data_IF_671094978485
#
_entry.id   IF_671094978485
#
_cell.length_a   1.000
_cell.length_b   1.000
_cell.length_c   1.000
_cell.angle_alpha   90.00
_cell.angle_beta   90.00
_cell.angle_gamma   90.00
#
_symmetry.space_group_name_H-M   'P 1'
#
loop_
_entity.id
_entity.type
_entity.pdbx_description
1 polymer ?
#
# COMPACT_ATOMS: atom_id res chain seq x y z
N UNK A 1 14.98 25.18 -80.47
CA UNK A 1 14.35 24.32 -79.71
C UNK A 1 15.08 24.55 -78.00
N UNK A 2 14.34 25.59 -77.34
CA UNK A 2 14.69 25.86 -75.99
C UNK A 2 13.87 25.02 -74.70
N UNK A 3 14.79 24.44 -74.26
CA UNK A 3 14.10 23.79 -73.03
C UNK A 3 14.15 24.47 -71.71
N UNK A 4 13.15 25.18 -71.15
CA UNK A 4 12.69 25.54 -70.10
C UNK A 4 12.86 24.48 -68.87
N UNK A 5 13.47 24.28 -67.38
CA UNK A 5 13.58 23.94 -66.67
C UNK A 5 12.80 24.52 -65.86
N UNK A 6 11.51 24.69 -65.06
CA UNK A 6 11.48 25.15 -63.96
C UNK A 6 11.87 23.91 -62.62
N UNK A 7 12.39 25.01 -61.79
CA UNK A 7 13.01 24.75 -60.43
C UNK A 7 12.31 25.07 -59.26
N UNK A 8 11.57 24.12 -59.06
CA UNK A 8 10.65 24.54 -57.91
C UNK A 8 10.98 24.09 -56.66
N UNK A 9 11.26 25.49 -55.73
CA UNK A 9 11.94 25.64 -54.51
C UNK A 9 10.54 24.88 -53.43
N UNK A 10 10.87 23.75 -53.04
CA UNK A 10 10.21 23.52 -51.89
C UNK A 10 10.82 23.81 -50.62
N UNK A 11 10.11 24.73 -50.24
CA UNK A 11 10.01 26.24 -48.64
C UNK A 11 9.75 25.11 -47.78
N UNK A 12 10.39 24.40 -47.25
CA UNK A 12 10.51 23.48 -45.92
C UNK A 12 9.80 24.52 -45.05
N UNK A 13 8.71 24.81 -44.46
CA UNK A 13 8.25 26.09 -43.50
C UNK A 13 8.62 24.39 -42.22
N UNK A 14 9.46 24.72 -41.54
CA UNK A 14 9.86 24.11 -40.29
C UNK A 14 8.58 24.48 -39.09
N UNK A 15 7.69 24.00 -39.03
CA UNK A 15 6.64 24.30 -37.84
C UNK A 15 7.28 23.92 -37.16
N UNK A 16 8.13 24.93 -36.27
CA UNK A 16 8.38 24.85 -34.78
C UNK A 16 7.17 24.41 -34.05
N UNK A 17 6.83 23.48 -33.70
CA UNK A 17 6.28 23.14 -32.55
C UNK A 17 6.75 23.39 -31.25
N UNK A 18 6.41 24.77 -30.94
CA UNK A 18 6.37 25.23 -29.85
C UNK A 18 5.85 23.99 -28.38
N UNK A 19 6.65 23.25 -28.17
CA UNK A 19 6.19 22.56 -27.12
C UNK A 19 5.96 23.48 -25.85
N UNK A 20 4.36 23.69 -25.44
CA UNK A 20 4.33 24.51 -24.78
C UNK A 20 4.04 23.37 -23.12
N UNK A 21 5.18 24.22 -22.25
CA UNK A 21 5.26 23.03 -20.86
C UNK A 21 3.86 23.18 -20.45
N UNK A 22 3.79 21.96 -19.99
CA UNK A 22 2.46 21.59 -19.39
C UNK A 22 2.33 21.70 -17.60
N UNK A 23 1.73 21.50 -16.80
CA UNK A 23 1.53 21.50 -15.63
C UNK A 23 0.21 20.84 -15.40
N UNK A 24 -0.22 20.29 -14.11
CA UNK A 24 -1.41 19.60 -13.24
C UNK A 24 -1.62 20.22 -12.11
N UNK A 25 -3.24 20.35 -11.94
CA UNK A 25 -3.14 20.88 -10.55
C UNK A 25 -3.19 19.93 -9.76
N UNK A 26 -2.77 20.15 -8.79
CA UNK A 26 -2.17 18.98 -7.37
C UNK A 26 -3.26 18.56 -5.91
N UNK A 27 -3.62 20.26 -6.02
CA UNK A 27 -4.38 20.36 -5.01
C UNK A 27 -6.16 20.27 -5.01
N UNK A 28 -6.96 19.56 -4.33
CA UNK A 28 -8.05 19.95 -4.28
C UNK A 28 -8.46 21.01 -5.38
N UNK A 29 -8.51 22.47 -4.50
CA UNK A 29 -8.79 23.00 -5.75
C UNK A 29 -8.36 24.55 -5.58
N UNK A 30 -8.45 25.82 -6.43
CA UNK A 30 -7.57 26.77 -6.13
C UNK A 30 -8.02 27.84 -6.87
N UNK A 31 -7.33 29.03 -7.30
CA UNK A 31 -7.92 30.04 -7.87
C UNK A 31 -6.69 30.74 -8.76
N UNK A 32 -6.69 31.02 -9.99
CA UNK A 32 -5.82 31.47 -10.57
C UNK A 32 -5.88 33.31 -10.34
N UNK A 33 -5.00 33.92 -10.27
CA UNK A 33 -4.64 35.14 -9.56
C UNK A 33 -4.28 36.21 -10.63
N UNK A 34 -4.67 37.38 -10.85
CA UNK A 34 -4.52 38.55 -11.94
C UNK A 34 -2.61 38.50 -11.38
N UNK A 35 -2.37 38.57 -10.54
CA UNK A 35 -0.96 38.89 -9.79
C UNK A 35 -0.56 38.19 -8.80
N UNK A 36 1.03 38.92 -8.94
CA UNK A 36 1.71 37.72 -7.49
C UNK A 36 1.84 39.24 -6.69
N UNK A 37 0.81 39.33 -5.73
CA UNK A 37 0.78 39.87 -4.76
C UNK A 37 -0.71 39.87 -3.55
N UNK A 38 -0.11 40.15 -2.14
CA UNK A 38 -0.70 39.92 -1.07
C UNK A 38 -2.23 39.95 -1.42
N UNK A 39 -2.41 41.19 -2.48
CA UNK A 39 -3.94 41.62 -2.36
C UNK A 39 -4.13 41.59 -4.33
N UNK A 40 -4.74 40.39 -4.28
CA UNK A 40 -4.80 39.94 -5.98
C UNK A 40 -6.66 39.41 -6.22
N UNK A 41 -6.93 39.79 -7.81
CA UNK A 41 -8.51 39.21 -8.08
C UNK A 41 -8.07 37.74 -8.24
N UNK A 42 -9.43 36.95 -7.94
CA UNK A 42 -9.32 35.55 -8.65
C UNK A 42 -9.89 36.19 -9.52
N UNK A 43 -9.21 35.07 -10.74
CA UNK A 43 -9.52 34.62 -12.44
C UNK A 43 -10.31 33.99 -12.26
N UNK A 44 -9.81 32.57 -12.27
CA UNK A 44 -11.14 31.40 -12.27
C UNK A 44 -10.30 30.46 -11.48
N UNK A 45 -11.34 29.72 -11.46
CA UNK A 45 -10.93 28.52 -10.20
C UNK A 45 -10.71 27.19 -11.45
N UNK A 46 -9.78 26.75 -10.80
CA UNK A 46 -8.95 25.23 -11.20
C UNK A 46 -9.11 24.24 -10.00
N UNK A 47 -9.25 23.07 -10.59
CA UNK A 47 -9.21 21.96 -9.63
C UNK A 47 -8.31 20.57 -10.21
N UNK A 48 -8.67 20.09 -9.25
CA UNK A 48 -7.15 18.87 -9.38
C UNK A 48 -7.58 17.71 -10.37
N UNK A 49 -6.09 17.74 -10.95
CA UNK A 49 -6.26 16.73 -12.86
C UNK A 49 -5.96 18.21 -13.52
N UNK A 50 -6.82 18.98 -13.53
CA UNK A 50 -6.77 20.29 -14.37
C UNK A 50 -5.51 20.48 -15.36
N UNK A 51 -5.21 20.28 -17.09
CA UNK A 51 -4.04 20.85 -17.63
C UNK A 51 -4.04 22.35 -17.14
N UNK A 52 -2.61 22.91 -17.32
CA UNK A 52 -2.53 24.29 -17.54
C UNK A 52 -1.48 24.12 -18.56
N UNK A 53 -1.44 25.28 -19.31
CA UNK A 53 -0.38 25.68 -20.35
C UNK A 53 0.74 26.80 -19.44
N UNK A 54 1.61 26.63 -19.26
CA UNK A 54 2.86 27.62 -18.47
C UNK A 54 3.39 28.75 -19.24
N UNK A 55 3.37 30.06 -19.52
CA UNK A 55 3.32 31.08 -20.11
C UNK A 55 4.78 31.44 -19.61
N UNK A 56 4.98 31.56 -18.07
CA UNK A 56 5.99 32.49 -17.52
C UNK A 56 6.37 31.72 -16.49
N UNK A 57 7.86 31.74 -15.78
CA UNK A 57 8.15 30.86 -14.31
C UNK A 57 8.33 31.89 -13.78
N UNK A 58 7.86 32.33 -12.15
CA UNK A 58 8.17 33.25 -11.65
C UNK A 58 9.03 32.55 -10.52
N UNK A 59 9.69 33.39 -9.45
CA UNK A 59 10.27 32.63 -8.17
C UNK A 59 9.59 31.64 -7.28
N UNK A 60 8.24 31.55 -7.16
CA UNK A 60 7.22 30.66 -6.82
C UNK A 60 6.01 30.47 -6.68
N UNK A 61 5.63 31.38 -7.61
CA UNK A 61 4.64 31.12 -9.03
C UNK A 61 4.33 31.02 -10.14
N UNK A 62 3.68 30.20 -10.85
CA UNK A 62 3.78 29.87 -12.23
C UNK A 62 2.36 30.92 -12.84
N UNK A 63 3.10 31.58 -14.39
CA UNK A 63 1.77 32.48 -15.07
C UNK A 63 1.07 30.87 -15.81
N UNK A 64 -0.23 30.71 -16.11
CA UNK A 64 -0.51 29.80 -16.56
C UNK A 64 -1.68 30.16 -17.64
N UNK A 65 -2.44 29.20 -18.53
CA UNK A 65 -3.25 29.33 -19.33
C UNK A 65 -4.31 28.31 -18.98
N UNK A 66 -5.14 28.33 -18.85
CA UNK A 66 -6.59 27.05 -18.88
C UNK A 66 -7.05 27.04 -20.55
N UNK A 67 -7.90 25.73 -20.76
CA UNK A 67 -7.67 25.63 -21.96
C UNK A 67 -8.92 26.21 -22.17
N UNK A 68 -9.54 26.98 -21.60
CA UNK A 68 -10.35 27.94 -22.11
C UNK A 68 -10.07 29.56 -21.83
N UNK A 69 -8.67 29.37 -22.29
CA UNK A 69 -7.93 30.91 -22.51
C UNK A 69 -7.77 31.92 -21.15
N UNK A 70 -8.30 31.34 -20.08
CA UNK A 70 -8.08 32.28 -18.59
C UNK A 70 -6.76 32.49 -18.44
N UNK A 71 -6.16 33.56 -18.42
CA UNK A 71 -5.09 33.44 -17.89
C UNK A 71 -4.52 33.92 -16.03
N UNK A 72 -3.44 33.44 -15.43
CA UNK A 72 -3.54 33.54 -14.41
C UNK A 72 -2.14 33.61 -13.38
N UNK A 73 -2.06 33.26 -12.58
CA UNK A 73 -0.87 33.23 -11.25
C UNK A 73 -1.27 32.09 -10.82
N UNK A 74 -0.71 30.84 -10.67
CA UNK A 74 -0.70 29.53 -9.44
C UNK A 74 0.62 29.96 -8.48
N UNK A 75 0.39 29.22 -7.73
CA UNK A 75 1.40 28.72 -7.21
C UNK A 75 2.67 27.31 -7.10
N UNK A 76 3.29 27.27 -7.17
CA UNK A 76 4.23 26.26 -8.14
C UNK A 76 4.42 24.77 -7.11
N UNK A 77 3.70 25.44 -5.72
CA UNK A 77 3.21 23.81 -5.01
C UNK A 77 1.91 23.38 -4.74
N UNK A 78 0.70 23.80 -6.05
CA UNK A 78 -0.40 23.68 -6.16
C UNK A 78 -0.46 22.90 -7.13
N UNK A 79 0.56 22.71 -8.30
CA UNK A 79 1.22 21.95 -9.60
C UNK A 79 1.67 20.40 -9.49
N UNK A 80 2.06 19.45 -10.54
CA UNK A 80 2.77 18.67 -10.75
C UNK A 80 3.23 18.94 -12.11
N UNK A 81 4.43 17.95 -12.54
CA UNK A 81 5.45 18.62 -13.86
C UNK A 81 4.29 17.61 -14.92
N UNK A 82 4.54 17.95 -15.93
CA UNK A 82 4.02 16.86 -16.77
C UNK A 82 4.62 15.26 -16.82
N UNK A 83 5.94 15.00 -16.66
CA UNK A 83 6.56 13.90 -15.89
C UNK A 83 6.26 12.87 -15.11
N UNK A 84 5.86 13.78 -13.85
CA UNK A 84 5.21 13.07 -12.75
C UNK A 84 3.45 12.49 -13.16
N UNK A 85 2.85 13.38 -14.10
CA UNK A 85 1.69 13.01 -14.76
C UNK A 85 1.72 12.11 -15.75
N UNK A 86 2.72 11.78 -16.63
CA UNK A 86 3.02 10.62 -17.35
C UNK A 86 3.60 9.55 -16.16
N UNK A 87 4.27 9.67 -15.23
CA UNK A 87 4.25 8.62 -14.35
C UNK A 87 3.00 7.70 -13.93
N UNK A 88 1.93 8.61 -13.77
CA UNK A 88 0.41 7.96 -13.20
C UNK A 88 0.19 7.71 -14.43
N UNK A 89 0.35 8.12 -15.21
CA UNK A 89 -0.71 7.33 -16.57
C UNK A 89 -0.10 6.53 -17.15
N UNK A 90 1.52 6.27 -17.02
CA UNK A 90 2.35 4.80 -17.13
C UNK A 90 1.77 3.87 -15.97
N UNK A 91 1.48 4.36 -14.75
CA UNK A 91 1.70 3.34 -13.53
C UNK A 91 0.01 3.04 -14.28
N UNK A 92 -0.72 3.66 -14.83
CA UNK A 92 -2.39 3.07 -14.84
C UNK A 92 -2.18 2.27 -15.81
N UNK A 93 -1.44 2.56 -16.95
CA UNK A 93 -1.19 1.55 -18.49
C UNK A 93 -0.64 0.26 -17.87
N UNK A 94 0.47 -0.29 -16.95
CA UNK A 94 1.24 -0.99 -16.72
C UNK A 94 -0.08 -2.09 -16.04
N UNK A 95 -0.83 -1.42 -14.64
CA UNK A 95 -1.71 -2.29 -13.77
C UNK A 95 -3.16 -2.47 -14.49
N UNK A 96 -3.71 -2.11 -15.76
CA UNK A 96 -4.78 -1.94 -16.51
C UNK A 96 -5.60 -3.20 -16.36
N UNK A 97 -4.52 -4.20 -16.40
CA UNK A 97 -5.53 -6.01 -16.79
C UNK A 97 -5.08 -6.56 -15.50
N UNK A 98 -4.57 -5.87 -14.43
CA UNK A 98 -4.01 -6.78 -13.00
C UNK A 98 -5.54 -7.15 -12.04
N UNK A 99 -5.67 -8.31 -12.33
CA UNK A 99 -6.72 -8.71 -11.20
C UNK A 99 -7.06 -8.05 -9.97
N UNK A 100 -7.80 -7.42 -9.87
CA UNK A 100 -8.97 -6.87 -8.50
C UNK A 100 -8.41 -7.90 -7.30
N UNK A 101 -7.72 -7.91 -6.54
CA UNK A 101 -7.64 -8.73 -5.44
C UNK A 101 -8.70 -8.05 -3.94
N UNK A 102 -8.47 -7.09 -3.51
CA UNK A 102 -9.82 -6.75 -2.73
C UNK A 102 -10.49 -5.65 -3.49
N UNK A 103 -11.50 -5.32 -2.90
CA UNK A 103 -12.28 -4.24 -2.78
C UNK A 103 -12.02 -3.35 -1.28
N UNK A 104 -12.02 -2.23 -1.11
CA UNK A 104 -11.72 -1.26 -0.13
C UNK A 104 -12.10 0.32 -0.37
N UNK A 105 -12.83 0.46 0.93
CA UNK A 105 -13.58 2.11 1.32
C UNK A 105 -12.44 2.89 1.78
N UNK A 106 -11.97 3.84 1.37
CA UNK A 106 -11.67 4.94 1.60
C UNK A 106 -12.33 5.86 2.90
N UNK A 107 -11.30 6.18 4.02
CA UNK A 107 -12.06 6.16 5.45
C UNK A 107 -11.85 8.25 5.35
N UNK A 108 -11.09 8.55 4.58
CA UNK A 108 -11.03 9.95 4.28
C UNK A 108 -10.45 10.45 3.18
N UNK A 109 -10.38 11.51 2.51
CA UNK A 109 -9.98 12.31 1.55
C UNK A 109 -8.71 11.58 1.38
N UNK A 110 -8.10 10.99 0.39
CA UNK A 110 -6.84 10.64 0.20
C UNK A 110 -5.96 10.91 -1.03
N UNK A 111 -4.44 11.10 -0.91
CA UNK A 111 -4.04 11.29 -2.52
C UNK A 111 -3.40 9.64 -2.46
N UNK A 112 -3.49 9.77 -4.25
CA UNK A 112 -2.89 8.67 -4.17
C UNK A 112 -0.91 9.21 -4.80
N UNK A 113 -0.16 8.54 -4.46
CA UNK A 113 1.11 8.55 -4.65
C UNK A 113 1.56 8.00 -5.85
N UNK A 114 2.90 7.85 -6.11
CA UNK A 114 3.23 7.23 -7.65
C UNK A 114 4.25 6.42 -7.12
N UNK A 115 4.61 6.46 -6.09
CA UNK A 115 5.30 4.68 -5.29
C UNK A 115 4.58 4.70 -3.75
N UNK A 116 5.47 3.93 -2.86
CA UNK A 116 4.55 3.69 -1.89
C UNK A 116 5.99 4.32 -0.90
N UNK A 117 5.20 5.16 0.04
CA UNK A 117 5.88 5.96 0.89
C UNK A 117 5.32 7.23 1.03
N UNK A 118 5.53 7.90 2.14
CA UNK A 118 4.76 9.39 2.93
C UNK A 118 5.54 10.79 2.00
N UNK A 119 6.81 10.49 1.17
CA UNK A 119 7.52 11.54 0.91
C UNK A 119 7.49 11.60 -0.93
N UNK A 120 6.73 10.19 -1.49
CA UNK A 120 6.65 10.71 -2.67
C UNK A 120 5.69 11.00 -3.44
N UNK A 121 5.65 11.54 -4.84
CA UNK A 121 5.23 12.00 -5.49
C UNK A 121 3.54 11.35 -5.64
N UNK A 122 2.91 12.75 -5.42
CA UNK A 122 1.14 12.37 -5.03
C UNK A 122 0.48 13.38 -6.29
N UNK A 123 -0.45 12.78 -6.16
CA UNK A 123 -1.75 13.42 -7.28
C UNK A 123 -2.70 13.41 -7.24
N UNK A 124 -3.30 12.46 -7.80
CA UNK A 124 -5.14 12.27 -7.80
C UNK A 124 -5.39 12.17 -6.19
N UNK A 125 -6.38 13.23 -6.21
CA UNK A 125 -6.90 13.36 -4.64
C UNK A 125 -8.48 12.56 -4.95
N UNK A 126 -8.80 11.80 -3.66
CA UNK A 126 -9.44 10.66 -3.84
C UNK A 126 -10.38 11.53 -2.47
N UNK A 127 -12.15 11.76 -3.04
CA UNK A 127 -12.71 12.01 -1.53
C UNK A 127 -12.79 10.34 -0.50
N UNK A 128 -12.58 11.27 0.46
CA UNK A 128 -13.42 9.89 1.73
C UNK A 128 -14.66 8.90 1.11
N UNK A 129 -14.80 7.91 1.48
CA UNK A 129 -16.12 7.26 1.47
C UNK A 129 -15.87 7.04 -0.22
N UNK A 130 -14.69 6.99 -0.91
CA UNK A 130 -14.62 6.91 -2.49
C UNK A 130 -14.40 4.71 -2.35
N UNK A 131 -15.07 3.97 -3.19
CA UNK A 131 -15.08 2.27 -3.31
C UNK A 131 -13.70 2.17 -4.44
N UNK A 132 -12.50 1.36 -4.02
CA UNK A 132 -11.40 1.67 -4.80
C UNK A 132 -11.07 -0.04 -5.02
N UNK A 133 -10.52 -0.48 -6.18
CA UNK A 133 -10.11 -1.89 -5.92
C UNK A 133 -8.58 -1.98 -5.99
N UNK A 134 -8.28 -2.99 -4.81
CA UNK A 134 -7.20 -2.95 -4.63
C UNK A 134 -6.34 -4.31 -4.79
N UNK A 135 -5.04 -3.80 -5.56
CA UNK A 135 -4.39 -4.70 -6.75
C UNK A 135 -2.92 -5.49 -6.41
N UNK A 136 -2.35 -4.84 -5.17
CA UNK A 136 -1.09 -5.54 -5.05
C UNK A 136 -0.85 -4.55 -3.15
N UNK A 137 -0.64 -5.17 -2.45
CA UNK A 137 0.34 -4.67 -1.21
C UNK A 137 1.55 -4.74 -1.35
N UNK A 138 2.27 -3.68 -0.93
CA UNK A 138 3.54 -3.24 -0.61
C UNK A 138 3.75 -2.63 0.82
N UNK A 139 5.01 -3.17 1.39
CA UNK A 139 5.59 -2.48 2.55
C UNK A 139 6.65 -1.34 2.59
N UNK A 140 6.46 0.21 3.25
CA UNK A 140 7.74 1.06 3.05
C UNK A 140 8.00 1.59 4.53
N UNK A 141 8.96 1.60 4.85
CA UNK A 141 9.32 2.49 5.85
C UNK A 141 8.52 3.76 6.44
N UNK A 142 8.15 3.69 7.70
CA UNK A 142 7.63 4.79 8.19
C UNK A 142 8.48 5.75 8.80
N UNK A 143 8.91 6.91 7.56
CA UNK A 143 9.55 8.10 7.89
C UNK A 143 9.41 8.15 9.60
N UNK A 144 9.61 8.62 10.81
CA UNK A 144 9.95 9.35 12.33
C UNK A 144 9.62 10.76 11.11
N UNK A 145 8.39 11.70 11.81
CA UNK A 145 8.10 12.83 11.69
C UNK A 145 9.19 13.97 12.23
N UNK A 146 9.98 13.90 12.90
CA UNK A 146 11.27 14.74 13.07
C UNK A 146 12.38 14.88 12.19
N UNK A 147 12.24 13.82 10.95
CA UNK A 147 13.01 13.92 9.49
C UNK A 147 12.51 14.99 8.94
N UNK A 148 11.09 16.13 9.19
CA UNK A 148 10.84 17.21 8.85
C UNK A 148 11.37 17.86 9.37
N UNK A 149 12.61 18.49 9.01
CA UNK A 149 13.35 19.97 9.54
C UNK A 149 11.90 21.19 10.13
N UNK A 150 12.16 21.95 11.04
CA UNK A 150 11.69 23.02 10.63
C UNK A 150 11.37 23.60 9.64
N UNK A 151 10.09 23.56 9.31
CA UNK A 151 9.44 24.58 8.70
C UNK A 151 9.91 26.09 8.44
N UNK A 152 10.76 26.64 7.72
CA UNK A 152 11.70 27.91 7.59
C UNK A 152 10.22 28.76 8.31
N UNK A 153 10.96 29.42 9.40
CA UNK A 153 10.09 30.46 10.33
C UNK A 153 10.35 31.18 9.33
N UNK A 154 9.83 32.61 8.84
CA UNK A 154 9.96 33.42 8.52
C UNK A 154 10.77 34.79 9.13
N UNK A 155 11.20 34.64 10.21
CA UNK A 155 11.80 35.30 11.50
C UNK A 155 12.92 35.22 11.37
N UNK A 156 14.08 34.73 10.86
CA UNK A 156 15.25 34.66 10.80
C UNK A 156 15.92 35.28 9.51
N UNK A 157 15.21 36.39 8.89
CA UNK A 157 16.19 37.26 7.90
C UNK A 157 16.56 38.53 8.59
N UNK A 158 17.06 38.97 9.70
CA UNK A 158 17.14 40.16 10.70
C UNK A 158 18.71 39.63 10.99
N UNK A 159 19.54 39.76 11.08
CA UNK A 159 20.75 39.71 11.60
C UNK A 159 22.49 39.51 10.61
N UNK A 160 22.64 39.74 10.37
CA UNK A 160 24.07 40.08 9.51
C UNK A 160 24.17 41.44 8.91
N UNK A 161 24.86 42.13 9.24
CA UNK A 161 25.83 43.13 9.12
C UNK A 161 26.50 44.19 10.34
N UNK A 162 27.47 43.81 10.15
CA UNK A 162 28.78 44.88 11.16
C UNK A 162 29.54 44.45 11.98
N UNK A 163 30.71 44.64 11.74
CA UNK A 163 31.76 44.23 12.84
C UNK A 163 33.00 44.13 12.81
N UNK A 164 33.71 44.37 12.19
CA UNK A 164 34.94 44.08 12.05
C UNK A 164 35.66 44.18 13.70
N UNK A 165 36.95 43.50 14.05
CA UNK A 165 38.18 43.96 14.12
C UNK A 165 38.84 42.45 15.09
N UNK A 166 40.02 41.88 14.53
CA UNK A 166 40.83 41.48 15.55
C UNK A 166 42.52 42.94 16.46
N UNK A 167 43.00 41.78 16.96
CA UNK A 167 43.26 40.92 17.99
C UNK A 167 44.09 40.77 19.12
N UNK A 168 44.35 40.27 19.85
CA UNK A 168 45.83 40.08 20.87
C UNK A 168 45.53 39.11 22.12
N UNK A 169 46.26 38.35 21.96
CA UNK A 169 47.41 37.57 22.25
C UNK A 169 47.08 37.26 23.91
N UNK A 170 47.65 36.33 24.50
CA UNK A 170 48.58 35.69 25.68
C UNK A 170 47.77 35.05 26.45
N UNK A 171 47.78 33.40 26.62
CA UNK A 171 48.90 33.51 27.75
C UNK A 171 48.44 32.27 28.51
N UNK A 172 49.50 31.18 28.61
CA UNK A 172 50.04 30.13 29.52
C UNK A 172 48.95 28.95 29.81
N UNK A 173 49.46 27.90 30.05
CA UNK A 173 49.43 26.60 30.53
C UNK A 173 49.86 26.88 32.12
N UNK A 174 50.36 25.81 33.02
CA UNK A 174 50.30 24.73 32.83
C UNK A 174 49.59 23.60 33.72
N UNK A 175 49.64 22.46 33.74
CA UNK A 175 49.79 21.03 35.14
C UNK A 175 48.51 20.33 35.08
N UNK A 176 48.90 19.18 34.46
CA UNK A 176 48.76 17.60 35.01
C UNK A 176 48.39 17.70 36.19
N UNK A 177 47.23 16.38 35.51
CA UNK A 177 47.31 14.86 37.19
C UNK A 177 46.30 13.47 35.96
N UNK A 178 47.15 12.97 36.61
CA UNK A 178 46.35 11.48 36.02
C UNK A 178 45.52 11.10 36.58
N UNK A 179 44.73 9.97 36.00
CA UNK A 179 43.55 9.33 36.73
C UNK A 179 42.96 8.52 35.91
N UNK A 180 43.23 7.30 35.51
CA UNK A 180 41.34 6.06 35.77
C UNK A 180 41.17 6.01 34.79
N UNK A 181 41.35 4.83 33.69
CA UNK A 181 40.96 4.40 32.42
C UNK A 181 39.33 3.72 33.24
N UNK A 182 38.70 4.16 32.73
CA UNK A 182 37.33 3.57 32.78
C UNK A 182 37.11 3.00 30.97
N UNK A 183 36.83 1.82 30.87
CA UNK A 183 36.65 0.97 30.32
C UNK A 183 35.06 1.59 29.87
N UNK A 184 34.92 2.20 28.51
CA UNK A 184 33.15 2.50 27.86
C UNK A 184 33.41 1.26 27.36
N UNK A 185 31.82 0.16 28.33
CA UNK A 185 31.47 -0.52 27.54
C UNK A 185 30.37 0.10 26.45
N UNK A 186 31.21 -0.65 25.50
CA UNK A 186 30.08 0.00 24.28
C UNK A 186 28.69 -0.72 24.62
N UNK A 187 27.49 0.06 25.15
CA UNK A 187 25.92 -0.66 25.16
C UNK A 187 26.33 -0.07 23.22
N UNK A 188 26.09 -1.33 22.80
CA UNK A 188 25.36 -2.08 22.12
C UNK A 188 23.40 -1.25 21.77
N UNK A 189 23.47 -0.38 21.26
CA UNK A 189 22.09 0.54 21.12
C UNK A 189 21.44 -0.93 20.30
N UNK A 190 20.84 -1.33 20.87
CA UNK A 190 19.82 -1.97 20.08
C UNK A 190 18.74 -1.29 19.70
N UNK A 191 19.05 -0.64 18.22
CA UNK A 191 18.30 -0.49 17.23
C UNK A 191 17.28 -0.70 16.94
N UNK A 192 16.02 -0.19 17.58
CA UNK A 192 14.67 -0.74 17.61
C UNK A 192 14.17 -1.41 15.68
N UNK A 193 13.69 -2.40 15.65
CA UNK A 193 13.56 -2.63 13.78
C UNK A 193 12.50 -0.91 13.60
N UNK A 194 13.04 -0.85 12.13
CA UNK A 194 12.58 0.74 11.29
C UNK A 194 11.12 0.06 11.68
N UNK A 195 10.01 0.93 11.84
CA UNK A 195 8.36 1.48 11.88
C UNK A 195 8.07 0.92 10.02
N UNK A 196 7.36 -0.05 9.65
CA UNK A 196 6.68 -0.17 8.82
C UNK A 196 5.58 0.20 8.49
N UNK A 197 4.81 0.43 6.94
CA UNK A 197 3.45 0.97 6.77
C UNK A 197 3.51 0.53 5.52
N UNK A 198 1.98 -0.56 5.33
CA UNK A 198 1.66 -1.08 4.30
C UNK A 198 0.88 0.02 3.34
N UNK A 199 0.95 -0.03 2.05
CA UNK A 199 0.85 0.45 0.72
C UNK A 199 -0.30 -0.49 -0.13
N UNK A 200 -1.18 0.27 -0.83
CA UNK A 200 -2.00 -0.83 -1.50
C UNK A 200 -1.67 -0.08 -3.17
N UNK A 201 -1.67 -0.70 -3.62
CA UNK A 201 -1.95 -0.31 -5.07
C UNK A 201 -3.47 -0.45 -5.65
N UNK A 202 -3.48 1.00 -6.06
CA UNK A 202 -5.28 0.70 -5.74
C UNK A 202 -5.83 1.00 -7.10
N UNK A 203 -6.71 0.98 -7.46
CA UNK A 203 -7.37 0.89 -8.87
C UNK A 203 -8.68 2.06 -8.98
N UNK A 204 -8.51 3.40 -9.11
CA UNK A 204 -10.32 3.67 -8.61
C UNK A 204 -11.42 3.72 -9.64
N UNK A 205 -12.97 4.21 -9.53
CA UNK A 205 -13.21 3.84 -10.69
C UNK A 205 -13.74 4.77 -11.99
N UNK A 206 -12.54 5.99 -12.25
CA UNK A 206 -12.20 6.24 -13.35
C UNK A 206 -11.18 5.57 -13.92
N UNK A 207 -10.46 4.31 -13.95
CA UNK A 207 -9.46 3.47 -13.94
C UNK A 207 -8.05 4.57 -13.45
N UNK A 208 -7.72 5.10 -12.97
CA UNK A 208 -6.61 6.06 -12.17
C UNK A 208 -6.11 4.87 -11.48
N UNK A 209 -4.45 4.54 -11.68
CA UNK A 209 -4.01 3.54 -10.63
C UNK A 209 -3.00 4.68 -9.90
N UNK A 210 -2.50 4.43 -8.67
CA UNK A 210 -1.70 4.70 -7.64
C UNK A 210 -2.05 4.15 -6.30
N UNK A 211 -0.82 4.51 -5.41
CA UNK A 211 -0.45 3.96 -4.22
C UNK A 211 -0.98 4.77 -2.64
N UNK A 212 -2.13 4.05 -2.07
CA UNK A 212 -2.70 4.28 -1.06
C UNK A 212 -2.63 3.59 0.07
N UNK A 213 -2.24 4.70 1.49
CA UNK A 213 -2.26 4.34 3.14
C UNK A 213 -3.06 3.20 3.34
N UNK A 214 -2.44 1.86 3.47
CA UNK A 214 -3.66 0.96 3.85
C UNK A 214 -3.87 1.32 5.05
N UNK A 215 -3.58 1.87 6.12
CA UNK A 215 -4.50 2.37 7.08
C UNK A 215 -5.97 3.25 7.22
N UNK A 216 -5.34 3.56 5.40
CA UNK A 216 -6.33 5.09 5.46
C UNK A 216 -7.79 3.96 4.47
N UNK A 217 -7.32 2.63 4.57
CA UNK A 217 -8.60 1.91 3.88
C UNK A 217 -9.36 1.48 4.44
N UNK A 218 -10.42 0.98 4.50
CA UNK A 218 -11.50 -0.35 5.05
C UNK A 218 -11.58 -1.23 4.15
N UNK A 219 -11.67 -2.40 4.24
CA UNK A 219 -11.99 -3.53 3.46
C UNK A 219 -13.65 -4.07 3.69
N UNK A 220 -14.11 -3.97 2.63
CA UNK A 220 -15.52 -4.35 2.82
C UNK A 220 -15.97 -5.81 3.35
N UNK A 221 -16.24 -5.81 4.55
CA UNK A 221 -16.66 -6.79 5.02
C UNK A 221 -17.93 -6.90 6.37
N UNK A 222 -19.09 -8.13 6.04
CA UNK A 222 -20.53 -7.81 6.07
C UNK A 222 -20.16 -7.63 8.13
N UNK A 223 -20.93 -6.47 8.45
CA UNK A 223 -20.96 -6.49 10.59
C UNK A 223 -21.19 -7.33 10.90
N UNK A 224 -21.85 -8.58 10.44
CA UNK A 224 -22.37 -9.81 10.83
C UNK A 224 -21.17 -10.75 11.09
N UNK A 225 -19.87 -10.47 10.17
CA UNK A 225 -18.85 -11.62 10.03
C UNK A 225 -17.63 -10.57 10.76
N UNK A 226 -17.59 -9.39 10.86
CA UNK A 226 -16.88 -8.30 11.43
C UNK A 226 -16.69 -8.65 12.53
N UNK A 227 -17.61 -8.76 13.18
CA UNK A 227 -17.12 -9.55 15.01
C UNK A 227 -16.48 -10.70 15.17
N UNK A 228 -16.21 -11.58 14.13
CA UNK A 228 -15.34 -12.55 14.54
C UNK A 228 -14.04 -12.38 14.13
N UNK A 229 -13.18 -10.97 14.20
CA UNK A 229 -12.01 -10.58 13.50
C UNK A 229 -10.98 -11.11 14.75
N UNK A 230 -11.68 -11.15 15.87
CA UNK A 230 -10.49 -11.65 17.28
C UNK A 230 -9.12 -11.07 17.18
N UNK A 231 -8.98 -9.61 17.48
CA UNK A 231 -8.02 -8.73 17.12
C UNK A 231 -7.15 -8.82 15.97
N UNK A 232 -7.85 -9.36 14.96
CA UNK A 232 -7.04 -9.74 13.48
C UNK A 232 -7.36 -8.56 12.58
N UNK A 233 -6.62 -7.96 11.75
CA UNK A 233 -6.80 -7.33 10.50
C UNK A 233 -7.69 -8.07 9.14
N UNK A 234 -8.92 -7.84 9.13
CA UNK A 234 -9.43 -8.10 7.76
C UNK A 234 -8.42 -7.97 6.42
N UNK A 235 -8.23 -8.82 5.71
CA UNK A 235 -7.41 -8.38 4.39
C UNK A 235 -8.45 -8.69 3.07
N UNK A 236 -9.38 -9.67 3.09
CA UNK A 236 -10.39 -9.61 2.26
C UNK A 236 -11.34 -10.22 2.90
N UNK A 237 -12.62 -10.22 2.14
CA UNK A 237 -13.81 -11.46 2.33
C UNK A 237 -14.64 -11.28 0.94
N UNK A 238 -15.17 -12.80 0.97
CA UNK A 238 -15.71 -13.07 -0.35
C UNK A 238 -16.88 -13.77 -0.26
N UNK A 239 -18.52 -13.24 -0.69
CA UNK A 239 -19.05 -14.59 -0.40
C UNK A 239 -18.90 -15.45 -1.50
N UNK A 240 -18.81 -16.48 -0.80
CA UNK A 240 -18.16 -18.16 -1.08
C UNK A 240 -19.81 -18.99 -1.74
N UNK A 241 -21.16 -19.21 -0.80
CA UNK A 241 -22.23 -19.05 -1.25
C UNK A 241 -23.43 -18.38 -0.55
N UNK A 242 -24.39 -19.16 -0.93
CA UNK A 242 -25.63 -18.68 0.52
C UNK A 242 -26.36 -20.01 0.68
N UNK A 243 -26.80 -20.23 1.82
CA UNK A 243 -28.14 -20.69 2.24
C UNK A 243 -29.30 -20.08 2.14
N UNK A 244 -30.78 -21.00 2.62
CA UNK A 244 -32.02 -20.67 2.76
C UNK A 244 -31.96 -20.67 3.71
N UNK A 245 -32.74 -19.80 4.62
CA UNK A 245 -32.97 -19.41 6.26
C UNK A 245 -34.78 -18.94 6.15
N UNK A 246 -35.57 -20.11 5.90
CA UNK A 246 -36.86 -19.27 5.74
C UNK A 246 -37.04 -18.37 7.08
N UNK A 247 -36.32 -17.93 7.91
CA UNK A 247 -36.41 -16.93 9.10
C UNK A 247 -35.66 -15.82 9.12
N UNK A 248 -34.91 -15.76 7.73
CA UNK A 248 -33.82 -15.01 8.21
C UNK A 248 -34.60 -13.34 6.96
N UNK A 249 -34.22 -12.34 7.88
CA UNK A 249 -35.22 -11.18 7.55
C UNK A 249 -34.04 -10.22 6.28
N UNK A 250 -34.01 -11.34 5.34
CA UNK A 250 -32.85 -11.29 4.55
C UNK A 250 -34.25 -11.05 3.18
N UNK A 251 -33.77 -10.52 2.09
CA UNK A 251 -34.31 -10.58 0.90
C UNK A 251 -34.22 -11.98 0.00
N UNK A 252 -35.44 -12.87 -0.16
CA UNK A 252 -35.30 -14.12 -0.86
C UNK A 252 -34.73 -15.19 0.56
N UNK A 253 -34.99 -14.63 1.64
CA UNK A 253 -34.29 -15.75 2.57
C UNK A 253 -33.34 -16.39 2.47
N UNK A 254 -32.19 -15.73 1.31
CA UNK A 254 -30.88 -15.79 1.70
C UNK A 254 -30.11 -15.10 2.28
N UNK A 255 -29.02 -15.91 2.67
CA UNK A 255 -28.24 -15.72 3.77
C UNK A 255 -26.68 -16.20 2.76
N UNK A 256 -25.95 -15.21 2.95
CA UNK A 256 -24.64 -15.22 2.63
C UNK A 256 -23.68 -15.71 3.04
N UNK A 257 -22.76 -16.99 2.94
CA UNK A 257 -21.59 -17.70 3.27
C UNK A 257 -20.44 -17.45 2.84
N UNK A 258 -19.78 -17.04 3.70
CA UNK A 258 -18.09 -16.16 3.48
C UNK A 258 -16.99 -16.79 3.62
N UNK A 259 -16.20 -16.42 2.38
CA UNK A 259 -13.97 -16.85 2.98
C UNK A 259 -13.76 -14.91 3.29
N UNK A 260 -12.87 -15.33 4.40
CA UNK A 260 -12.39 -14.38 4.44
C UNK A 260 -10.88 -14.51 4.68
N UNK A 261 -9.55 -13.38 4.18
CA UNK A 261 -8.50 -13.88 4.74
C UNK A 261 -8.26 -12.98 5.70
N UNK A 262 -7.73 -12.90 6.86
CA UNK A 262 -7.06 -12.39 7.89
C UNK A 262 -5.36 -12.15 8.08
N UNK A 263 -5.07 -11.37 8.89
CA UNK A 263 -3.41 -11.28 9.15
C UNK A 263 -3.26 -10.24 10.50
N UNK A 264 -2.23 -10.31 11.19
CA UNK A 264 -1.78 -9.80 12.46
C UNK A 264 -2.01 -8.43 12.29
N UNK A 265 -2.59 -7.31 13.36
CA UNK A 265 -2.58 -5.89 13.11
C UNK A 265 -1.21 -5.38 13.36
N UNK A 266 -0.07 -5.42 12.34
CA UNK A 266 1.27 -5.43 12.16
C UNK A 266 1.65 -5.14 10.44
N UNK A 267 2.15 -3.94 10.32
CA UNK A 267 2.66 -3.38 9.36
C UNK A 267 4.13 -4.41 8.76
N UNK A 268 4.59 -3.96 7.10
CA UNK A 268 5.65 -4.74 7.41
C UNK A 268 5.75 -6.50 7.05
N UNK A 269 4.72 -7.04 7.09
CA UNK A 269 5.08 -8.36 7.37
C UNK A 269 4.85 -9.38 5.59
N UNK A 270 5.95 -10.27 5.79
CA UNK A 270 6.57 -10.67 4.42
C UNK A 270 4.98 -11.90 3.48
N UNK A 271 3.72 -11.64 3.83
CA UNK A 271 2.94 -12.24 3.53
C UNK A 271 1.94 -11.14 3.60
N UNK A 272 0.70 -11.00 2.96
CA UNK A 272 -0.29 -10.67 2.44
C UNK A 272 -1.47 -10.59 3.52
N UNK A 273 -1.16 -12.17 4.04
CA UNK A 273 -2.64 -12.54 5.06
C UNK A 273 -1.74 -14.18 5.48
N UNK A 274 -2.09 -14.25 6.89
CA UNK A 274 -1.53 -15.24 8.02
C UNK A 274 -2.95 -16.64 7.61
N UNK A 275 -4.23 -16.18 7.80
CA UNK A 275 -5.16 -16.97 8.17
C UNK A 275 -5.85 -16.83 6.96
N UNK A 276 -7.01 -18.12 6.85
CA UNK A 276 -8.07 -18.25 6.04
C UNK A 276 -9.39 -18.88 7.19
N UNK A 277 -10.30 -18.13 6.74
CA UNK A 277 -11.74 -18.84 7.17
C UNK A 277 -13.00 -18.76 6.63
N UNK A 278 -13.58 -19.86 6.42
CA UNK A 278 -15.01 -19.83 6.23
C UNK A 278 -16.39 -19.83 6.97
N UNK A 279 -16.88 -19.20 6.87
CA UNK A 279 -17.96 -18.54 8.13
C UNK A 279 -19.14 -18.77 7.03
N UNK A 280 -19.83 -19.91 7.83
CA UNK A 280 -21.02 -20.74 6.69
C UNK A 280 -22.41 -19.91 7.97
N UNK A 281 -23.69 -20.25 7.64
CA UNK A 281 -24.64 -19.41 8.26
C UNK A 281 -24.98 -20.87 8.88
N UNK A 282 -25.77 -21.10 10.19
CA UNK A 282 -26.47 -22.00 10.79
C UNK A 282 -27.56 -22.00 11.01
N UNK A 283 -28.76 -22.33 9.78
CA UNK A 283 -30.03 -22.21 9.77
C UNK A 283 -30.99 -22.38 11.41
N UNK A 284 -30.03 -23.45 11.94
CA UNK A 284 -30.94 -24.02 13.27
C UNK A 284 -30.84 -22.88 14.40
N UNK A 285 -28.92 -22.36 14.51
CA UNK A 285 -28.78 -21.11 15.20
C UNK A 285 -29.05 -19.70 15.25
N UNK A 286 -29.12 -19.71 13.74
CA UNK A 286 -29.13 -18.30 13.19
C UNK A 286 -28.30 -17.27 13.43
N UNK A 287 -27.32 -18.11 12.98
CA UNK A 287 -26.00 -17.19 13.38
C UNK A 287 -24.51 -18.00 12.47
N UNK A 288 -24.21 -17.10 12.33
CA UNK A 288 -22.41 -17.61 11.48
C UNK A 288 -21.99 -18.19 12.66
N UNK A 289 -21.06 -19.38 11.92
CA UNK A 289 -19.78 -20.31 12.47
C UNK A 289 -19.01 -20.79 11.80
N UNK A 290 -18.34 -20.94 12.19
CA UNK A 290 -16.46 -21.03 11.37
C UNK A 290 -16.44 -22.83 10.93
N UNK A 291 -16.73 -22.53 9.63
CA UNK A 291 -16.45 -24.42 9.24
C UNK A 291 -15.53 -24.66 8.87
N UNK A 292 -14.58 -23.33 8.22
CA UNK A 292 -13.14 -23.89 8.04
C UNK A 292 -12.43 -22.90 8.75
N UNK A 293 -11.12 -23.08 9.28
CA UNK A 293 -10.00 -22.35 9.79
C UNK A 293 -8.51 -22.95 9.25
N UNK A 294 -7.85 -22.50 8.78
CA UNK A 294 -6.37 -22.57 8.12
C UNK A 294 -5.40 -21.43 8.92
N UNK A 295 -4.54 -21.84 9.53
CA UNK A 295 -3.85 -20.70 10.64
C UNK A 295 -2.44 -21.39 10.94
N UNK A 296 -1.43 -21.03 11.31
CA UNK A 296 -0.81 -19.72 10.41
C UNK A 296 0.01 -20.41 9.36
N UNK A 297 -0.73 -19.97 8.17
CA UNK A 297 0.55 -19.23 7.17
C UNK A 297 0.98 -18.31 5.64
N UNK A 298 1.71 -18.59 5.28
CA UNK A 298 2.17 -17.47 4.69
C UNK A 298 1.75 -17.22 3.11
N UNK A 299 0.15 -16.34 2.95
CA UNK A 299 -0.72 -16.48 2.57
C UNK A 299 -1.10 -15.60 0.97
N UNK A 300 -0.79 -15.17 -0.17
CA UNK A 300 -0.76 -14.08 -0.93
C UNK A 300 -2.30 -14.11 -2.19
N UNK A 301 -2.32 -12.38 -1.97
CA UNK A 301 -3.63 -12.46 -2.93
C UNK A 301 -3.13 -12.39 -4.25
N UNK A 302 -3.91 -12.69 -5.15
CA UNK A 302 -5.30 -12.69 -5.01
C UNK A 302 -5.91 -13.97 -4.67
N UNK A 303 -7.11 -14.15 -3.65
CA UNK A 303 -7.57 -15.17 -3.77
C UNK A 303 -9.29 -15.23 -4.40
N UNK A 304 -9.40 -16.52 -5.25
CA UNK A 304 -10.13 -16.39 -6.29
C UNK A 304 -11.40 -17.88 -5.28
N UNK A 305 -12.56 -17.06 -6.00
CA UNK A 305 -13.63 -17.92 -5.55
C UNK A 305 -14.57 -17.90 -6.88
N UNK A 306 -14.52 -19.49 -6.72
CA UNK A 306 -15.63 -19.56 -8.35
C UNK A 306 -15.65 -20.94 -8.12
N UNK A 307 -16.64 -21.75 -8.78
CA UNK A 307 -17.28 -22.71 -8.81
C UNK A 307 -17.00 -24.35 -9.43
N UNK A 308 -16.56 -25.22 -8.60
CA UNK A 308 -16.51 -26.61 -9.04
C UNK A 308 -17.40 -27.47 -9.57
N UNK A 309 -16.97 -28.08 -10.90
CA UNK A 309 -17.99 -29.10 -10.84
C UNK A 309 -17.40 -30.30 -10.55
N UNK A 310 -18.74 -31.22 -10.20
CA UNK A 310 -18.07 -32.54 -9.44
C UNK A 310 -19.44 -33.50 -9.92
N UNK A 311 -19.17 -34.70 -9.78
CA UNK A 311 -20.26 -35.59 -10.07
C UNK A 311 -21.67 -34.97 -9.29
N UNK A 312 -21.50 -34.35 -8.27
CA UNK A 312 -22.84 -33.90 -7.66
C UNK A 312 -23.08 -32.80 -8.06
N UNK A 313 -22.52 -32.00 -9.24
CA UNK A 313 -23.53 -30.79 -9.49
C UNK A 313 -21.52 -29.54 -9.60
N UNK A 314 -22.39 -28.97 -9.28
CA UNK A 314 -21.78 -27.50 -9.07
C UNK A 314 -21.15 -26.78 -7.97
N UNK A 315 -20.25 -26.72 -6.89
CA UNK A 315 -20.08 -26.87 -5.72
C UNK A 315 -19.04 -25.40 -5.09
N UNK A 316 -19.38 -24.29 -4.52
CA UNK A 316 -18.59 -23.31 -4.21
C UNK A 316 -16.93 -23.93 -3.92
N UNK A 317 -15.90 -22.98 -4.34
CA UNK A 317 -14.12 -23.06 -4.73
C UNK A 317 -13.91 -21.98 -4.35
N UNK A 318 -12.49 -22.37 -3.53
CA UNK A 318 -11.58 -21.07 -3.54
C UNK A 318 -10.06 -21.21 -3.85
N UNK A 319 -9.44 -20.49 -4.22
CA UNK A 319 -7.94 -20.78 -4.36
C UNK A 319 -7.16 -19.53 -3.29
N UNK A 320 -6.06 -20.01 -3.35
CA UNK A 320 -5.00 -18.48 -3.19
C UNK A 320 -3.58 -19.10 -3.24
N UNK A 321 -2.71 -18.40 -3.65
CA UNK A 321 -0.89 -18.33 -3.50
C UNK A 321 -0.59 -18.56 -1.62
N UNK A 322 0.44 -19.27 -1.88
CA UNK A 322 0.99 -19.17 -0.87
C UNK A 322 2.51 -19.82 -0.74
N UNK A 323 3.63 -19.50 -0.21
CA UNK A 323 5.13 -20.12 -0.02
C UNK A 323 5.15 -21.58 0.37
N UNK A 324 6.20 -22.16 -0.54
CA UNK A 324 6.65 -23.23 -0.50
C UNK A 324 7.75 -23.20 0.38
N UNK A 325 8.05 -21.99 0.63
CA UNK A 325 9.01 -22.03 1.97
C UNK A 325 9.23 -20.47 2.83
N UNK A 326 10.57 -20.29 3.51
CA UNK A 326 10.38 -18.76 4.21
C UNK A 326 11.45 -18.11 3.26
N UNK A 327 11.46 -18.43 1.56
CA UNK A 327 12.20 -17.46 0.21
C UNK A 327 10.88 -16.51 0.06
N UNK A 328 11.33 -15.20 0.16
CA UNK A 328 10.75 -13.97 -0.31
C UNK A 328 11.29 -13.20 -0.83
N UNK A 329 10.52 -12.65 -2.42
CA UNK A 329 11.64 -11.77 -2.90
C UNK A 329 10.90 -10.57 -2.64
N UNK A 330 11.25 -9.33 -2.25
CA UNK A 330 10.56 -8.01 -2.08
C UNK A 330 11.58 -6.86 -3.33
N UNK A 331 10.29 -6.54 -4.24
CA UNK A 331 10.79 -5.59 -5.26
C UNK A 331 11.05 -4.36 -5.02
N UNK A 332 12.80 -3.93 -4.73
CA UNK A 332 13.77 -3.10 -3.92
C UNK A 332 12.60 -1.47 -4.41
N UNK A 333 11.64 -1.25 -5.41
CA UNK A 333 11.62 0.20 -6.26
C UNK A 333 9.74 0.20 -5.43
N UNK A 334 9.28 -0.85 -5.50
CA UNK A 334 7.92 -0.61 -4.78
C UNK A 334 7.19 -0.96 -3.55
N UNK A 335 8.75 -2.48 -2.76
CA UNK A 335 8.10 -2.92 -1.69
C UNK A 335 7.36 -4.07 -1.89
N UNK A 336 6.73 -4.14 -3.14
CA UNK A 336 5.50 -5.54 -2.95
C UNK A 336 6.80 -6.98 -2.93
N UNK A 337 6.14 -7.32 -1.69
CA UNK A 337 7.06 -9.09 -1.90
C UNK A 337 5.87 -10.15 -1.88
N UNK A 338 6.60 -10.72 -2.30
CA UNK A 338 6.04 -12.44 -3.39
C UNK A 338 7.15 -13.30 -3.04
N UNK A 339 6.35 -14.68 -3.02
CA UNK A 339 7.00 -15.75 -3.27
C UNK A 339 7.63 -16.22 -4.25
N UNK A 340 9.57 -16.86 -3.95
CA UNK A 340 10.12 -17.20 -5.09
C UNK A 340 9.39 -18.52 -5.64
N UNK A 341 9.01 -19.27 -4.44
CA UNK A 341 8.55 -20.14 -5.02
C UNK A 341 6.54 -20.75 -4.97
N UNK A 342 5.57 -19.77 -4.97
CA UNK A 342 4.42 -20.34 -5.17
C UNK A 342 3.99 -21.25 -5.48
N UNK A 343 3.27 -21.84 -4.25
CA UNK A 343 1.74 -23.10 -4.45
C UNK A 343 0.99 -22.63 -4.39
N UNK A 344 -0.27 -22.97 -5.74
CA UNK A 344 -1.67 -22.76 -5.45
C UNK A 344 -2.71 -23.59 -4.85
N UNK A 345 -2.81 -23.67 -3.69
CA UNK A 345 -3.91 -24.26 -2.65
C UNK A 345 -5.17 -23.88 -2.96
N UNK A 346 -6.18 -25.05 -3.40
CA UNK A 346 -7.55 -24.90 -3.60
C UNK A 346 -7.88 -25.67 -3.12
N UNK A 347 -9.77 -25.33 -2.38
CA UNK A 347 -10.48 -25.90 -1.86
C UNK A 347 -11.96 -25.86 -2.44
N UNK A 348 -12.84 -27.04 -2.23
CA UNK A 348 -14.36 -26.67 -2.86
C UNK A 348 -14.99 -26.77 -0.90
N UNK A 349 -16.15 -26.40 -0.99
CA UNK A 349 -16.96 -26.52 -0.04
C UNK A 349 -18.11 -27.15 0.06
N UNK A 350 -18.48 -28.38 0.30
CA UNK A 350 -19.29 -29.09 -0.04
C UNK A 350 -20.96 -28.91 1.49
N UNK A 351 -22.07 -28.71 1.38
CA UNK A 351 -22.13 -28.11 2.67
C UNK A 351 -21.38 -27.21 3.20
N UNK A 352 -21.07 -27.64 5.04
CA UNK A 352 -20.15 -26.78 5.42
C UNK A 352 -18.90 -27.26 5.73
N UNK A 353 -18.83 -28.43 5.16
CA UNK A 353 -17.24 -28.86 4.84
C UNK A 353 -16.18 -28.67 3.97
N UNK A 354 -15.53 -28.07 4.32
CA UNK A 354 -14.40 -27.69 3.26
C UNK A 354 -12.89 -28.77 3.14
N UNK A 355 -12.87 -29.16 2.01
CA UNK A 355 -11.83 -30.09 1.57
C UNK A 355 -11.38 -29.73 0.45
N UNK A 356 -9.72 -30.15 0.74
CA UNK A 356 -8.52 -29.24 -0.30
C UNK A 356 -8.70 -30.50 -1.19
N UNK A 357 -8.35 -29.89 -2.44
CA UNK A 357 -8.80 -30.32 -3.81
C UNK A 357 -7.13 -29.88 -4.60
N UNK A 358 -7.41 -30.67 -6.08
CA UNK A 358 -6.34 -30.34 -6.83
C UNK A 358 -5.02 -31.02 -6.98
N UNK A 359 -4.40 -31.18 -7.33
CA UNK A 359 -2.91 -31.57 -7.91
C UNK A 359 -1.91 -31.32 -6.43
N UNK A 360 -1.80 -29.95 -5.88
CA UNK A 360 -1.08 -30.18 -4.52
C UNK A 360 -1.96 -30.48 -4.12
N UNK A 361 -1.20 -31.96 -3.01
CA UNK A 361 -1.73 -32.08 -1.76
C UNK A 361 -0.41 -32.10 -1.34
N UNK A 362 0.95 -31.64 -1.07
CA UNK A 362 2.22 -31.77 -0.51
C UNK A 362 1.43 -31.16 0.94
N UNK A 363 2.06 -31.48 1.99
CA UNK A 363 2.04 -30.67 3.41
C UNK A 363 1.71 -29.07 3.44
N UNK A 364 1.26 -28.26 4.40
CA UNK A 364 1.01 -27.01 4.22
C UNK A 364 1.78 -26.72 5.43
N UNK A 365 3.27 -25.95 5.10
CA UNK A 365 4.00 -25.46 6.02
C UNK A 365 2.81 -24.48 6.86
N UNK A 366 3.28 -24.77 8.32
CA UNK A 366 3.00 -23.84 8.93
C UNK A 366 3.97 -22.69 9.32
N UNK A 367 3.81 -21.64 9.93
CA UNK A 367 4.71 -20.83 10.07
C UNK A 367 5.08 -20.98 11.76
N UNK A 368 6.70 -20.70 12.23
CA UNK A 368 6.58 -20.88 13.56
C UNK A 368 6.49 -19.69 13.69
N UNK A 369 5.89 -19.24 14.95
CA UNK A 369 5.64 -17.78 15.33
C UNK A 369 7.17 -17.71 15.51
N UNK A 370 7.82 -16.42 16.06
CA UNK A 370 8.67 -15.64 16.14
C UNK A 370 9.49 -15.54 17.58
N UNK A 371 9.26 -16.94 18.88
CA UNK A 371 9.49 -16.56 20.24
C UNK A 371 9.00 -18.11 20.99
N UNK A 372 8.68 -19.14 19.86
CA UNK A 372 8.64 -20.50 20.90
C UNK A 372 10.11 -21.31 20.60
N UNK A 373 10.49 -21.19 21.71
CA UNK A 373 12.08 -22.22 22.06
C UNK A 373 10.93 -23.41 22.04
N UNK A 374 12.55 -24.04 21.02
CA UNK A 374 11.81 -25.87 20.94
C UNK A 374 12.28 -25.95 22.21
N UNK A 375 11.14 -26.75 23.03
CA UNK A 375 12.25 -27.22 24.70
C UNK A 375 11.85 -28.91 23.58
N UNK A 376 13.44 -29.17 23.28
CA UNK A 376 13.87 -30.06 23.16
C UNK A 376 13.78 -30.95 23.72
N UNK A 377 12.67 -32.32 23.77
CA UNK A 377 12.47 -33.14 24.51
C UNK A 377 13.62 -34.17 24.20
N UNK A 378 14.25 -33.76 25.03
CA UNK A 378 15.72 -34.57 25.38
C UNK A 378 14.88 -36.42 25.94
N UNK A 379 15.15 -37.09 24.95
CA UNK A 379 14.76 -38.78 25.29
C UNK A 379 15.59 -39.20 26.50
N UNK A 380 15.16 -39.81 27.67
CA UNK A 380 16.06 -40.50 28.64
C UNK A 380 15.86 -41.81 28.04
N UNK A 381 16.57 -42.51 26.83
CA UNK A 381 16.55 -43.85 27.20
C UNK A 381 17.18 -44.67 28.78
N UNK A 382 16.04 -44.65 29.46
CA UNK A 382 16.44 -45.36 30.73
C UNK A 382 16.25 -47.20 30.86
N UNK A 383 17.72 -47.01 30.82
CA UNK A 383 18.07 -49.04 30.85
C UNK A 383 16.92 -49.80 32.13
N UNK A 384 16.94 -50.63 31.70
CA UNK A 384 16.08 -51.60 32.78
C UNK A 384 16.97 -52.05 33.74
N UNK A 385 16.11 -52.11 34.75
CA UNK A 385 16.41 -53.53 35.84
C UNK A 385 15.55 -53.83 36.11
N UNK A 386 15.87 -55.26 35.98
CA UNK A 386 14.88 -56.59 36.73
C UNK A 386 15.31 -56.39 37.45
N UNK A 387 13.95 -56.85 38.44
CA UNK A 387 13.70 -56.70 39.94
C UNK A 387 12.51 -57.90 40.58
N UNK A 388 12.48 -59.21 40.51
CA UNK A 388 12.36 -60.63 40.98
C UNK A 388 12.02 -59.67 42.57
N UNK A 389 10.58 -60.22 43.19
CA UNK A 389 9.91 -60.79 44.49
C UNK A 389 8.28 -60.63 44.69
N UNK A 390 8.07 -61.78 44.42
CA UNK A 390 7.92 -62.50 45.32
C UNK A 390 6.78 -62.14 46.63
N UNK A 391 5.69 -62.85 46.38
CA UNK A 391 4.72 -63.34 47.53
C UNK A 391 4.33 -62.21 48.84
N UNK A 392 3.56 -61.90 49.70
CA UNK A 392 2.29 -62.26 50.25
C UNK A 392 1.30 -61.78 50.05
#
# INVERSE_FOLDING_TARGET
MALWGLIFAAGCTRFHHEQHEMVYVSIRETYLHDRVAPVSNRVCQVVNGQPLEVLEHGRRFLKVKTEKNEIGWIEDRAVIDAKTYDGFVQLAAQHKDDPVAVTATLKDDLAMHLLPGRDTERFYLLPGNTTVQLLARASALKKPAEALGPLPTAAAAKSAEGGKSAPGVSGNSPAAKAGTSQSAAAATEETEPPEMEDWWLARDPQGRVGWLLGSRLDVEVPDAVGQYGEDQRFVGCWQLAAVTDPEADTPDHQVAEYLTVLAPPKSGLPFDFDQVRVFTWSVKHHRYETAFRLHPIPGYLPVRVFKQSTSAGSVPAFSFEMASGDNVTTNSATGITRPTAPRTIRYEMIDTRVTRIGPDMAPIPTMHEPGEKKTEKKGTEGQGSRGTKKRR
#
